data_IF_609449053923
#
_entry.id   IF_609449053923
#
_cell.length_a   1.000
_cell.length_b   1.000
_cell.length_c   1.000
_cell.angle_alpha   90.00
_cell.angle_beta   90.00
_cell.angle_gamma   90.00
#
_symmetry.space_group_name_H-M   'P 1'
#
loop_
_entity.id
_entity.type
_entity.pdbx_description
1 polymer ?
#
# COMPACT_ATOMS: atom_id res chain seq x y z
N UNK A 1 -2.26 6.22 -31.17
CA UNK A 1 -1.58 6.95 -30.79
C UNK A 1 -2.52 8.20 -29.57
N UNK A 2 -2.74 7.53 -28.31
CA UNK A 2 -3.22 8.22 -27.28
C UNK A 2 -2.32 7.34 -25.87
N UNK A 3 -1.33 7.62 -25.47
CA UNK A 3 -0.70 7.44 -24.36
C UNK A 3 -0.57 7.93 -22.85
N UNK A 4 -1.98 7.48 -22.42
CA UNK A 4 -1.79 7.74 -21.15
C UNK A 4 -1.15 8.94 -20.64
N UNK A 5 -2.58 10.59 -20.46
CA UNK A 5 -1.81 11.47 -20.44
C UNK A 5 -2.17 11.82 -18.93
N UNK A 6 -2.06 11.23 -17.80
CA UNK A 6 -2.44 10.94 -16.25
C UNK A 6 -0.85 10.57 -16.21
N UNK A 7 0.29 10.87 -15.62
CA UNK A 7 1.62 11.06 -15.07
C UNK A 7 0.94 11.74 -13.99
N UNK A 8 -0.17 11.22 -12.61
CA UNK A 8 0.38 11.91 -11.42
C UNK A 8 1.12 12.46 -10.66
N UNK A 9 1.05 13.40 -9.75
CA UNK A 9 2.44 13.14 -9.01
C UNK A 9 3.05 12.38 -8.67
N UNK A 10 1.76 11.40 -8.22
CA UNK A 10 2.81 9.99 -7.42
C UNK A 10 3.68 9.19 -8.18
N UNK A 11 3.44 8.99 -9.88
CA UNK A 11 4.65 7.96 -10.77
C UNK A 11 5.88 9.56 -10.81
N UNK A 12 6.20 10.93 -10.29
CA UNK A 12 7.28 11.20 -10.57
C UNK A 12 7.32 11.61 -8.89
N UNK A 13 7.17 10.97 -7.65
CA UNK A 13 7.99 10.84 -6.52
C UNK A 13 8.93 9.36 -6.91
N UNK A 14 7.96 8.24 -6.92
CA UNK A 14 8.44 6.90 -7.14
C UNK A 14 9.43 6.57 -8.83
N UNK A 15 9.34 7.19 -9.84
CA UNK A 15 9.74 7.21 -10.55
C UNK A 15 10.98 8.10 -10.58
N UNK A 16 11.07 9.56 -9.81
CA UNK A 16 11.95 10.19 -9.52
C UNK A 16 13.69 9.49 -8.91
N UNK A 17 12.88 8.59 -8.25
CA UNK A 17 13.52 7.52 -7.20
C UNK A 17 14.30 6.75 -7.81
N UNK A 18 13.30 5.61 -9.11
CA UNK A 18 13.57 4.83 -9.17
C UNK A 18 14.48 5.13 -10.30
N UNK A 19 14.36 5.89 -11.33
CA UNK A 19 14.71 6.25 -12.67
C UNK A 19 16.15 7.33 -12.63
N UNK A 20 15.92 8.47 -11.41
CA UNK A 20 16.91 9.77 -11.52
C UNK A 20 18.15 9.38 -10.50
N UNK A 21 17.86 8.16 -9.36
CA UNK A 21 18.70 8.79 -7.98
C UNK A 21 18.81 7.14 -8.30
N UNK A 22 19.28 6.04 -8.88
CA UNK A 22 18.63 4.45 -8.17
C UNK A 22 18.23 4.03 -7.14
N UNK A 23 17.64 5.07 -6.17
CA UNK A 23 17.26 4.46 -5.05
C UNK A 23 15.99 3.83 -4.91
N UNK A 24 15.52 2.85 -4.20
CA UNK A 24 14.68 1.92 -3.70
C UNK A 24 13.10 2.91 -3.31
N UNK A 25 12.13 3.05 -3.23
CA UNK A 25 11.44 3.94 -2.68
C UNK A 25 11.23 3.42 -1.21
N UNK A 26 10.93 3.91 -0.13
CA UNK A 26 10.54 3.84 1.01
C UNK A 26 9.10 3.91 1.13
N UNK A 27 8.45 2.84 2.11
CA UNK A 27 7.20 2.89 2.21
C UNK A 27 6.52 2.72 3.62
N UNK A 28 6.81 3.26 4.59
CA UNK A 28 6.38 2.93 5.83
C UNK A 28 4.89 2.45 5.69
N UNK A 29 4.42 1.63 6.68
CA UNK A 29 3.09 0.96 6.84
C UNK A 29 3.03 1.83 8.62
N UNK A 30 1.94 2.40 8.71
CA UNK A 30 1.43 3.17 10.41
C UNK A 30 -0.04 1.97 10.71
N UNK A 31 -0.68 1.96 11.95
CA UNK A 31 -1.79 1.90 11.67
C UNK A 31 -2.59 2.66 12.40
N UNK A 32 -3.83 3.50 11.26
CA UNK A 32 -4.78 4.66 11.90
C UNK A 32 -5.45 4.70 13.36
N UNK A 33 -5.13 5.31 14.33
CA UNK A 33 -5.25 5.70 15.74
C UNK A 33 -4.74 4.72 16.56
N UNK A 34 -3.31 4.19 16.11
CA UNK A 34 -2.87 3.28 17.28
C UNK A 34 -1.44 4.59 17.45
N UNK A 35 -1.58 5.06 18.84
CA UNK A 35 -2.42 5.08 19.99
C UNK A 35 -3.78 5.80 19.81
N UNK A 36 -3.99 7.07 19.08
CA UNK A 36 -4.40 7.75 19.09
C UNK A 36 -4.52 8.31 17.71
N UNK A 37 -5.83 8.95 17.19
CA UNK A 37 -5.74 10.40 15.55
C UNK A 37 -4.69 11.01 15.91
N UNK A 38 -4.22 12.06 17.21
CA UNK A 38 -3.79 12.75 17.26
C UNK A 38 -2.12 12.22 16.73
N UNK A 39 -1.51 11.67 17.70
CA UNK A 39 -0.18 10.54 17.09
C UNK A 39 -0.82 10.10 15.48
N UNK A 40 -1.43 9.53 15.01
CA UNK A 40 -1.04 9.35 13.53
C UNK A 40 -1.01 10.61 12.97
N UNK A 41 -1.74 11.83 13.00
CA UNK A 41 -1.60 12.61 12.20
C UNK A 41 -0.12 13.37 12.82
N UNK A 42 0.78 13.08 13.72
CA UNK A 42 1.83 13.29 14.07
C UNK A 42 2.66 12.64 13.14
N UNK A 43 2.79 11.43 13.27
CA UNK A 43 3.66 9.99 12.51
C UNK A 43 3.36 10.51 11.19
N UNK A 44 2.64 10.91 10.96
CA UNK A 44 2.38 10.92 8.89
C UNK A 44 3.10 12.29 8.68
N UNK A 45 3.27 13.48 9.12
CA UNK A 45 3.80 14.66 9.53
C UNK A 45 5.38 14.25 9.42
N UNK A 46 5.82 13.27 10.57
CA UNK A 46 7.42 13.45 10.41
C UNK A 46 7.36 12.14 9.64
N UNK A 47 6.66 11.25 9.34
CA UNK A 47 7.46 10.15 8.00
C UNK A 47 7.62 11.47 6.69
N UNK A 48 6.72 11.99 6.32
CA UNK A 48 7.04 12.75 5.03
C UNK A 48 7.96 14.24 5.36
N UNK A 49 8.26 14.43 6.68
CA UNK A 49 9.76 14.97 7.26
C UNK A 49 11.07 14.47 6.42
N UNK A 50 10.81 13.47 7.24
CA UNK A 50 11.58 12.28 6.97
C UNK A 50 12.42 11.75 5.81
N UNK A 51 11.01 11.85 4.54
CA UNK A 51 11.40 11.55 3.02
C UNK A 51 11.46 10.24 3.07
N UNK A 52 9.80 9.49 3.50
CA UNK A 52 9.06 8.75 3.16
C UNK A 52 8.44 9.21 1.67
N UNK A 53 8.23 8.06 0.89
CA UNK A 53 8.51 8.22 -0.54
C UNK A 53 6.73 7.95 -0.80
N UNK A 54 6.09 7.10 0.15
CA UNK A 54 4.48 6.97 0.13
C UNK A 54 3.98 6.48 1.71
N UNK A 55 3.27 6.47 2.20
CA UNK A 55 3.14 6.06 3.37
C UNK A 55 1.55 5.47 3.63
N UNK A 56 1.90 4.22 4.12
CA UNK A 56 0.70 2.90 4.27
C UNK A 56 0.25 3.41 5.60
N UNK A 57 -1.39 3.61 5.53
CA UNK A 57 -1.73 4.12 6.60
C UNK A 57 -3.30 2.58 6.69
N UNK A 58 -3.21 1.65 7.94
CA UNK A 58 -4.01 0.67 7.65
C UNK A 58 -5.11 0.87 8.67
N UNK A 59 -6.32 0.51 8.27
CA UNK A 59 -7.58 0.81 8.72
C UNK A 59 -7.66 -0.64 9.44
N UNK A 60 -7.89 0.34 11.08
CA UNK A 60 -8.19 -0.81 12.05
C UNK A 60 -8.98 -1.79 12.06
N UNK A 61 -8.79 -3.26 11.73
CA UNK A 61 -10.04 -4.14 11.54
C UNK A 61 -10.14 -5.56 12.69
N UNK A 62 -10.88 -5.82 13.43
CA UNK A 62 -10.66 -6.93 14.47
C UNK A 62 -10.72 -8.33 13.40
N UNK A 63 -10.85 -8.72 12.39
CA UNK A 63 -10.57 -9.90 11.77
C UNK A 63 -9.94 -10.05 11.15
N UNK A 64 -8.54 -9.15 11.09
CA UNK A 64 -7.59 -9.25 9.89
C UNK A 64 -6.34 -10.66 9.93
N UNK A 65 -7.16 -11.71 9.29
CA UNK A 65 -6.80 -12.64 9.81
C UNK A 65 -5.21 -12.86 9.00
N UNK A 66 -4.94 -12.16 8.14
CA UNK A 66 -3.36 -12.12 7.33
C UNK A 66 -2.35 -11.24 8.29
N UNK A 67 -2.72 -10.86 9.29
CA UNK A 67 -1.85 -9.70 9.68
C UNK A 67 -1.29 -10.55 11.01
N UNK A 68 0.23 -10.42 11.52
CA UNK A 68 0.81 -10.71 12.29
C UNK A 68 0.32 -10.04 13.89
N UNK A 69 0.98 -10.28 15.01
CA UNK A 69 0.93 -10.24 16.24
C UNK A 69 0.80 -8.77 16.75
N UNK A 70 2.26 -7.74 15.95
CA UNK A 70 2.29 -6.90 16.34
C UNK A 70 1.11 -6.05 15.35
N UNK A 71 0.73 -6.21 14.18
CA UNK A 71 -0.68 -5.46 13.42
C UNK A 71 -1.84 -5.71 13.96
N UNK A 72 -2.42 -7.02 14.67
CA UNK A 72 -3.16 -7.30 15.06
C UNK A 72 -3.36 -6.93 16.35
N UNK A 73 -1.79 -6.41 17.48
CA UNK A 73 -2.32 -5.56 18.51
C UNK A 73 -2.17 -4.01 18.40
N UNK A 74 -1.55 -3.10 17.14
CA UNK A 74 -1.90 -2.05 17.15
C UNK A 74 -3.43 -1.61 16.47
N UNK A 75 -4.24 -2.89 15.61
CA UNK A 75 -5.22 -2.31 15.57
C UNK A 75 -6.23 -2.43 16.43
N UNK A 76 -6.23 -3.24 17.75
CA UNK A 76 -6.66 -3.67 18.68
C UNK A 76 -6.66 -2.36 19.68
N UNK A 77 -5.60 -1.88 19.96
CA UNK A 77 -5.06 -0.78 20.39
C UNK A 77 -6.23 0.71 19.83
N UNK A 78 -6.26 0.99 18.41
CA UNK A 78 -6.92 1.72 17.95
C UNK A 78 -8.43 2.21 17.85
N UNK A 79 -8.99 0.25 17.66
CA UNK A 79 -10.17 -0.21 18.04
C UNK A 79 -10.73 0.36 19.69
N UNK A 80 -10.01 0.27 20.52
CA UNK A 80 -10.16 0.28 21.66
C UNK A 80 -10.25 1.54 22.27
N UNK A 81 -9.49 2.55 21.46
CA UNK A 81 -9.47 4.15 21.80
C UNK A 81 -10.52 4.97 20.40
N UNK A 82 -11.46 4.21 20.09
CA UNK A 82 -12.79 4.34 19.23
C UNK A 82 -12.34 5.01 18.37
N UNK A 83 -11.29 4.74 17.05
CA UNK A 83 -10.94 4.74 15.69
C UNK A 83 -11.68 4.22 14.55
N UNK A 84 -12.50 4.81 14.11
CA UNK A 84 -13.70 4.97 13.53
C UNK A 84 -13.03 5.31 11.68
N UNK A 85 -13.69 4.65 10.70
CA UNK A 85 -13.42 4.72 9.46
C UNK A 85 -13.24 6.53 9.04
N UNK A 86 -14.86 7.00 9.64
CA UNK A 86 -15.07 8.51 9.11
C UNK A 86 -14.32 8.92 9.85
N UNK A 87 -13.53 9.10 11.12
CA UNK A 87 -12.98 9.79 12.24
C UNK A 87 -11.51 9.48 11.28
N UNK A 88 -10.78 8.93 10.90
CA UNK A 88 -9.97 8.95 10.10
C UNK A 88 -9.78 9.28 8.91
N UNK A 89 -10.71 9.11 8.02
CA UNK A 89 -11.30 10.37 6.87
C UNK A 89 -11.27 11.93 7.48
N UNK A 90 -11.58 12.19 8.09
CA UNK A 90 -11.51 13.17 8.84
C UNK A 90 -10.41 13.81 8.99
N UNK A 91 -9.42 13.52 9.92
CA UNK A 91 -8.24 13.64 10.28
C UNK A 91 -7.29 13.72 8.79
N UNK A 92 -7.28 12.57 7.90
CA UNK A 92 -6.49 12.82 6.97
C UNK A 92 -6.99 13.84 5.69
N UNK A 93 -8.13 14.13 6.19
CA UNK A 93 -9.02 15.43 4.72
C UNK A 93 -8.16 17.15 5.59
N UNK A 94 -7.74 16.63 6.71
CA UNK A 94 -6.52 17.79 7.51
C UNK A 94 -5.41 17.83 7.18
N UNK A 95 -5.19 16.44 7.38
CA UNK A 95 -3.27 16.44 7.45
C UNK A 95 -2.99 16.40 5.96
N UNK A 96 -3.39 15.41 4.87
CA UNK A 96 -3.24 15.50 3.64
C UNK A 96 -2.87 16.92 2.53
N UNK A 97 -3.39 17.96 3.26
CA UNK A 97 -3.06 19.17 2.51
C UNK A 97 -1.43 19.40 2.90
N UNK A 98 -1.23 18.64 4.18
CA UNK A 98 -0.23 19.40 4.17
C UNK A 98 1.46 18.27 4.00
N UNK A 99 1.11 17.34 3.72
CA UNK A 99 2.17 16.45 3.51
C UNK A 99 2.39 16.07 1.81
N UNK A 100 3.94 16.33 1.67
CA UNK A 100 4.83 16.10 0.17
C UNK A 100 4.27 14.74 0.10
N UNK A 101 4.64 13.73 0.66
CA UNK A 101 4.38 12.32 0.14
C UNK A 101 2.56 12.10 0.18
N UNK A 102 2.14 11.30 -0.78
CA UNK A 102 0.81 10.82 -0.80
C UNK A 102 0.86 9.33 0.53
N UNK A 103 -0.60 9.80 0.81
CA UNK A 103 -1.12 8.30 1.68
C UNK A 103 -1.84 7.57 0.82
N UNK A 104 -2.02 6.10 1.35
CA UNK A 104 -2.41 4.90 1.11
C UNK A 104 -2.74 4.45 1.90
N UNK A 105 -4.18 4.39 2.04
CA UNK A 105 -5.21 3.30 2.70
C UNK A 105 -4.91 1.75 2.35
N UNK A 106 -4.65 0.80 3.55
CA UNK A 106 -4.26 -0.18 3.78
C UNK A 106 -5.43 -1.22 4.14
N UNK A 107 -6.68 -1.72 3.31
CA UNK A 107 -7.50 -2.16 4.53
C UNK A 107 -8.35 -3.02 3.53
N UNK A 108 -8.78 -4.07 4.57
CA UNK A 108 -9.46 -5.40 4.31
C UNK A 108 -10.91 -4.95 3.44
N UNK A 109 -11.04 -5.87 2.66
CA UNK A 109 -12.37 -5.85 1.92
C UNK A 109 -13.57 -5.48 2.58
N UNK A 110 -13.87 -6.34 3.81
CA UNK A 110 -15.03 -6.08 4.62
C UNK A 110 -15.65 -5.18 4.99
N UNK A 111 -14.66 -4.24 5.46
CA UNK A 111 -15.33 -2.94 6.16
C UNK A 111 -15.59 -1.57 4.71
N UNK A 112 -14.78 -2.04 3.63
CA UNK A 112 -15.53 -1.68 2.40
C UNK A 112 -16.13 -1.78 1.80
N UNK A 113 -16.88 -3.43 1.87
CA UNK A 113 -18.02 -3.61 0.93
C UNK A 113 -19.40 -3.23 2.20
N UNK A 114 -18.95 -2.95 3.39
CA UNK A 114 -20.25 -2.70 4.18
C UNK A 114 -20.51 -1.49 4.21
N UNK A 115 -19.57 -0.60 4.15
CA UNK A 115 -20.26 1.13 3.71
C UNK A 115 -20.47 1.29 2.08
N UNK A 116 -19.91 0.16 1.22
CA UNK A 116 -20.38 0.05 -0.02
C UNK A 116 -19.08 0.77 -0.96
N UNK A 117 -18.39 0.22 -1.68
CA UNK A 117 -17.54 0.18 -2.68
C UNK A 117 -17.36 1.63 -3.29
N UNK A 118 -18.12 2.47 -3.88
CA UNK A 118 -18.69 3.53 -4.11
C UNK A 118 -18.34 4.70 -3.04
N UNK A 119 -19.20 4.68 -2.28
CA UNK A 119 -19.48 5.67 -1.23
C UNK A 119 -17.91 5.80 -0.36
N UNK A 120 -17.30 4.42 -0.37
CA UNK A 120 -15.80 4.28 0.21
C UNK A 120 -14.80 5.43 -0.55
N UNK A 121 -14.82 5.11 -1.57
CA UNK A 121 -14.01 5.25 -2.88
C UNK A 121 -13.96 7.33 -2.75
N UNK A 122 -15.12 7.67 -3.10
CA UNK A 122 -15.67 8.91 -2.73
C UNK A 122 -15.02 9.09 -1.53
N UNK A 123 -15.29 8.99 -0.10
CA UNK A 123 -14.75 9.21 0.99
C UNK A 123 -13.25 9.52 0.85
N UNK A 124 -12.35 8.25 0.59
CA UNK A 124 -11.16 8.24 0.46
C UNK A 124 -10.34 9.55 -0.50
N UNK A 125 -10.98 9.76 -1.69
CA UNK A 125 -10.65 11.15 -2.44
C UNK A 125 -10.83 12.36 -1.72
N UNK A 126 -12.13 12.43 -0.99
CA UNK A 126 -12.55 13.51 -0.26
C UNK A 126 -10.88 13.79 1.09
N UNK A 127 -10.58 12.55 1.16
CA UNK A 127 -9.47 12.69 2.41
C UNK A 127 -8.15 13.11 1.84
N UNK A 128 -8.01 13.53 0.83
CA UNK A 128 -6.73 13.66 0.22
C UNK A 128 -6.25 12.41 -0.04
N UNK A 129 -6.44 11.17 -0.16
CA UNK A 129 -5.30 10.01 0.07
C UNK A 129 -5.95 9.78 -2.08
N UNK A 130 -4.15 9.14 -1.90
CA UNK A 130 -4.20 8.96 -3.83
C UNK A 130 -4.22 7.63 -3.69
N UNK A 131 -4.32 6.36 -3.18
CA UNK A 131 -4.34 5.47 -3.33
C UNK A 131 -4.57 4.06 -2.61
N UNK A 132 -5.45 2.63 -2.91
CA UNK A 132 -6.12 1.77 -1.94
C UNK A 132 -4.93 0.49 -2.69
N UNK A 133 -4.68 0.07 -0.96
CA UNK A 133 -4.20 -1.46 -0.77
C UNK A 133 -5.48 -1.83 -0.25
N UNK A 134 -5.64 -3.36 -1.10
CA UNK A 134 -6.90 -4.44 -0.22
C UNK A 134 -6.35 -5.78 -0.81
N UNK A 135 -5.87 -6.19 0.67
CA UNK A 135 -5.17 -7.74 0.56
C UNK A 135 -6.10 -8.72 -0.07
N UNK A 136 -7.04 -8.69 0.60
CA UNK A 136 -8.10 -9.81 0.48
C UNK A 136 -8.94 -9.49 -0.68
N UNK A 137 -8.90 -8.29 -2.02
CA UNK A 137 -10.07 -8.16 -2.72
C UNK A 137 -10.18 -9.49 -3.65
N UNK A 138 -11.77 -9.82 -3.01
CA UNK A 138 -11.61 -10.84 -4.25
C UNK A 138 -11.67 -10.30 -5.81
N UNK A 139 -11.41 -11.88 -6.50
CA UNK A 139 -10.94 -11.46 -8.02
C UNK A 139 -12.59 -11.19 -8.93
N UNK A 140 -13.65 -11.53 -8.43
CA UNK A 140 -14.86 -11.24 -8.62
C UNK A 140 -15.78 -9.94 -8.56
N UNK A 141 -14.73 -8.56 -7.57
CA UNK A 141 -14.70 -7.83 -6.78
C UNK A 141 -13.91 -6.93 -7.27
N UNK A 142 -12.64 -7.34 -8.18
CA UNK A 142 -11.63 -6.66 -8.44
C UNK A 142 -12.30 -5.62 -9.24
N UNK A 143 -12.82 -5.75 -10.75
CA UNK A 143 -13.31 -4.92 -11.67
C UNK A 143 -14.39 -4.34 -11.36
N UNK A 144 -14.88 -4.41 -10.52
CA UNK A 144 -16.03 -3.08 -10.03
C UNK A 144 -15.54 -2.05 -8.96
N UNK A 145 -14.83 -3.02 -7.92
CA UNK A 145 -14.05 -2.18 -7.17
C UNK A 145 -12.98 -1.15 -7.82
N UNK A 146 -12.28 -1.17 -8.88
CA UNK A 146 -10.92 -0.79 -9.99
C UNK A 146 -11.85 0.49 -10.66
N UNK A 147 -13.29 0.26 -11.36
CA UNK A 147 -13.47 1.19 -11.88
C UNK A 147 -14.23 2.30 -10.87
N UNK A 148 -14.52 2.38 -9.79
CA UNK A 148 -14.66 2.62 -8.42
C UNK A 148 -13.56 3.62 -8.51
N UNK A 149 -12.49 2.58 -7.82
CA UNK A 149 -11.39 3.62 -7.94
C UNK A 149 -10.83 4.79 -8.90
N UNK A 150 -11.16 4.37 -10.23
CA UNK A 150 -10.87 5.42 -11.29
C UNK A 150 -11.75 6.59 -11.19
N UNK A 151 -12.94 6.32 -11.15
CA UNK A 151 -13.68 7.12 -11.39
C UNK A 151 -13.26 8.38 -10.07
N UNK A 152 -12.58 7.76 -9.37
CA UNK A 152 -12.49 8.78 -8.08
C UNK A 152 -11.03 9.67 -8.29
N UNK A 153 -10.36 8.52 -9.13
CA UNK A 153 -8.36 9.34 -9.38
C UNK A 153 -8.18 8.25 -8.33
N UNK A 154 -7.98 7.43 -7.61
CA UNK A 154 -7.43 6.64 -7.05
C UNK A 154 -6.52 5.32 -7.58
N UNK A 155 -5.38 5.27 -7.33
CA UNK A 155 -4.64 3.78 -7.56
C UNK A 155 -4.98 2.91 -6.88
N UNK A 156 -5.77 2.36 -7.20
CA UNK A 156 -5.86 0.54 -6.90
C UNK A 156 -4.85 -0.21 -7.19
N UNK A 157 -4.02 -0.19 -6.07
CA UNK A 157 -3.08 -1.23 -5.70
C UNK A 157 -3.37 -2.73 -5.50
N UNK A 158 -2.20 -3.62 -6.58
CA UNK A 158 -3.08 -5.08 -6.48
C UNK A 158 -1.56 -5.85 -5.86
N UNK A 159 -1.86 -6.69 -5.21
CA UNK A 159 -0.93 -7.71 -4.63
C UNK A 159 -0.50 -9.12 -5.76
N UNK A 160 0.65 -9.64 -5.63
CA UNK A 160 0.99 -10.77 -5.90
C UNK A 160 1.24 -11.36 -4.45
N UNK A 161 1.80 -12.84 -5.14
CA UNK A 161 2.58 -13.49 -3.87
C UNK A 161 3.06 -14.54 -4.73
N UNK A 162 4.34 -15.17 -3.85
CA UNK A 162 4.71 -16.43 -4.19
C UNK A 162 3.96 -17.05 -4.60
N UNK A 163 2.50 -17.75 -4.51
CA UNK A 163 1.66 -18.62 -4.83
C UNK A 163 1.34 -18.21 -6.36
N UNK A 164 1.19 -16.85 -6.35
CA UNK A 164 0.33 -16.22 -7.54
C UNK A 164 0.78 -17.26 -8.93
N UNK A 165 -0.12 -17.62 -9.38
CA UNK A 165 0.03 -18.51 -10.90
C UNK A 165 0.38 -17.15 -11.68
N UNK A 166 1.82 -17.53 -13.28
CA UNK A 166 2.45 -16.57 -14.22
C UNK A 166 1.03 -15.49 -14.62
N UNK A 167 0.18 -16.31 -15.39
CA UNK A 167 -1.16 -15.92 -16.25
C UNK A 167 -1.82 -15.21 -15.23
N UNK A 168 -1.72 -15.59 -13.72
CA UNK A 168 -2.65 -14.89 -12.94
C UNK A 168 -1.60 -12.91 -12.77
N UNK A 169 -0.28 -13.11 -12.40
CA UNK A 169 0.40 -12.29 -12.42
C UNK A 169 0.40 -11.13 -13.28
N UNK A 170 0.20 -12.04 -14.73
CA UNK A 170 0.07 -10.69 -15.59
C UNK A 170 -1.25 -9.64 -15.90
N UNK A 171 -2.37 -10.42 -15.24
CA UNK A 171 -3.98 -10.10 -15.17
C UNK A 171 -3.64 -8.52 -13.87
N UNK A 172 -3.13 -9.35 -13.05
CA UNK A 172 -2.75 -8.24 -11.71
C UNK A 172 -2.13 -6.99 -12.33
N UNK A 173 -1.01 -7.46 -12.92
CA UNK A 173 0.09 -6.44 -13.26
C UNK A 173 -0.48 -5.05 -14.78
N UNK A 174 -1.63 -6.01 -14.95
CA UNK A 174 -2.06 -4.97 -16.08
C UNK A 174 -2.97 -4.15 -14.92
N UNK A 175 -3.76 -5.10 -14.22
CA UNK A 175 -4.97 -4.45 -13.37
C UNK A 175 -4.28 -3.09 -12.77
N UNK A 176 -3.56 -2.92 -11.92
CA UNK A 176 -2.35 -2.27 -10.69
C UNK A 176 -2.59 -1.14 -10.89
N UNK A 177 -3.24 -0.34 -10.74
CA UNK A 177 -2.94 0.99 -10.20
C UNK A 177 -1.14 1.49 -9.77
N UNK A 178 -0.69 3.08 -10.24
CA UNK A 178 0.74 2.71 -9.24
C UNK A 178 1.61 1.89 -9.14
N UNK A 179 2.08 1.35 -8.51
CA UNK A 179 2.94 -0.05 -8.76
C UNK A 179 2.15 -1.54 -8.23
N UNK A 180 2.91 -2.34 -8.36
CA UNK A 180 2.82 -3.76 -7.60
C UNK A 180 3.77 -3.84 -6.86
N UNK A 181 2.35 -4.50 -5.81
CA UNK A 181 2.55 -5.04 -4.45
C UNK A 181 3.06 -6.40 -4.05
N UNK A 182 4.38 -7.15 -4.09
CA UNK A 182 4.98 -8.22 -4.16
C UNK A 182 4.68 -8.34 -2.08
N UNK A 183 4.46 -9.48 -2.13
CA UNK A 183 4.45 -10.08 -0.69
C UNK A 183 5.57 -11.19 -0.56
N UNK A 184 6.14 -10.77 -0.14
CA UNK A 184 7.58 -11.47 0.18
C UNK A 184 7.28 -13.64 0.52
N UNK A 185 6.69 -13.07 1.15
CA UNK A 185 5.56 -14.32 2.04
C UNK A 185 4.57 -15.10 2.30
N UNK A 186 4.06 -16.74 1.64
CA UNK A 186 3.04 -17.19 1.75
C UNK A 186 2.76 -17.27 3.16
N UNK A 187 2.09 -16.16 3.88
CA UNK A 187 1.57 -16.39 5.42
C UNK A 187 2.28 -15.00 6.16
N UNK A 188 1.32 -14.39 6.76
CA UNK A 188 1.44 -13.32 8.03
C UNK A 188 2.87 -11.98 7.94
N UNK A 189 2.11 -11.02 8.76
CA UNK A 189 3.16 -9.79 9.03
C UNK A 189 4.40 -10.84 9.99
N UNK A 190 4.93 -9.85 10.20
CA UNK A 190 5.55 -9.97 11.57
C UNK A 190 7.93 -10.07 11.09
N UNK A 191 8.15 -9.96 12.20
CA UNK A 191 9.87 -9.59 11.96
C UNK A 191 10.42 -10.81 11.70
N UNK A 192 11.54 -11.11 10.80
CA UNK A 192 12.06 -12.33 10.39
C UNK A 192 13.55 -11.88 10.54
N UNK A 193 14.83 -13.45 10.30
CA UNK A 193 16.15 -12.97 10.83
C UNK A 193 16.60 -13.09 9.69
N UNK A 194 15.82 -13.21 7.95
CA UNK A 194 15.94 -13.37 6.74
C UNK A 194 14.96 -12.95 6.14
N UNK A 195 15.44 -12.37 5.06
CA UNK A 195 14.21 -12.36 3.78
C UNK A 195 14.03 -13.44 2.82
N UNK A 196 12.95 -13.97 2.22
CA UNK A 196 12.72 -15.20 1.39
C UNK A 196 13.64 -14.73 0.01
N UNK A 197 14.49 -16.38 -0.10
CA UNK A 197 15.04 -16.01 -1.04
C UNK A 197 14.46 -16.05 -2.65
N UNK A 198 13.21 -16.37 -2.15
CA UNK A 198 11.92 -16.66 -3.70
C UNK A 198 11.54 -15.42 -4.16
N UNK A 199 12.44 -13.54 -3.60
CA UNK A 199 11.42 -12.84 -3.75
C UNK A 199 12.48 -12.71 -4.93
N UNK A 200 13.97 -12.65 -4.98
CA UNK A 200 14.81 -12.44 -6.09
C UNK A 200 14.42 -12.93 -7.50
N UNK A 201 13.78 -14.01 -7.19
CA UNK A 201 13.20 -15.10 -8.67
C UNK A 201 12.10 -14.19 -9.13
N UNK A 202 10.92 -13.67 -8.25
CA UNK A 202 9.92 -13.47 -8.43
C UNK A 202 9.87 -11.84 -8.96
N UNK A 203 10.78 -11.29 -8.61
CA UNK A 203 11.50 -9.54 -8.79
C UNK A 203 11.73 -10.01 -10.68
N UNK A 204 12.41 -11.02 -10.44
CA UNK A 204 12.80 -10.85 -12.16
C UNK A 204 11.84 -11.41 -12.84
N UNK A 205 10.92 -12.58 -12.39
CA UNK A 205 9.73 -13.32 -13.44
C UNK A 205 9.18 -11.60 -13.44
N UNK A 206 8.20 -10.95 -12.36
CA UNK A 206 7.28 -9.50 -12.62
C UNK A 206 7.82 -8.66 -13.40
N UNK A 207 9.12 -8.20 -13.21
CA UNK A 207 9.88 -7.18 -14.71
C UNK A 207 9.45 -8.02 -15.79
N UNK A 208 9.13 -8.86 -16.05
CA UNK A 208 9.14 -9.68 -17.49
C UNK A 208 7.91 -9.49 -17.75
N UNK A 209 6.64 -8.43 -17.28
CA UNK A 209 5.60 -8.61 -17.50
C UNK A 209 5.11 -7.44 -17.25
N UNK A 210 5.64 -6.44 -16.99
CA UNK A 210 5.14 -5.37 -16.39
C UNK A 210 6.69 -4.49 -16.56
N UNK A 211 6.28 -2.88 -17.20
CA UNK A 211 7.08 -1.73 -16.96
C UNK A 211 6.64 -1.27 -15.15
N UNK A 212 5.83 -1.40 -14.95
CA UNK A 212 5.33 -0.51 -13.38
C UNK A 212 6.02 -1.11 -12.49
N UNK A 213 6.59 0.29 -11.53
CA UNK A 213 7.51 -0.13 -10.27
C UNK A 213 7.14 -1.38 -9.49
N UNK A 214 7.76 -2.20 -8.76
CA UNK A 214 7.46 -3.28 -8.10
C UNK A 214 7.69 -2.96 -6.73
N UNK A 215 6.89 -2.75 -5.02
CA UNK A 215 7.56 -2.75 -4.26
C UNK A 215 7.50 -4.01 -3.47
N UNK A 216 8.51 -4.18 -2.32
CA UNK A 216 8.10 -5.34 -1.74
C UNK A 216 8.04 -5.41 -0.59
N UNK A 217 7.12 -6.46 0.10
CA UNK A 217 6.71 -5.85 1.52
C UNK A 217 6.48 -7.09 2.09
N UNK A 218 6.08 -6.74 3.66
CA UNK A 218 6.13 -7.98 4.58
C UNK A 218 8.10 -8.46 4.86
N UNK A 219 7.68 -9.01 6.70
CA UNK A 219 9.03 -9.57 6.63
C UNK A 219 10.23 -8.55 6.75
N UNK A 220 10.44 -7.06 6.14
CA UNK A 220 11.30 -6.40 6.53
C UNK A 220 11.23 -5.37 7.62
N UNK A 221 12.35 -5.86 8.30
CA UNK A 221 12.56 -5.16 9.91
C UNK A 221 13.70 -4.68 10.22
N UNK A 222 15.23 -4.52 8.83
CA UNK A 222 16.08 -4.14 9.23
C UNK A 222 16.74 -3.38 8.18
N UNK A 223 17.48 -2.55 8.07
CA UNK A 223 18.85 -1.73 7.17
C UNK A 223 18.98 -3.16 6.01
N UNK A 224 19.74 -3.94 6.54
CA UNK A 224 19.79 -5.31 5.57
C UNK A 224 19.22 -5.69 4.76
N UNK A 225 18.04 -6.22 5.56
CA UNK A 225 16.70 -6.48 4.43
C UNK A 225 16.15 -5.60 3.01
N UNK A 226 16.25 -4.26 4.03
CA UNK A 226 16.17 -3.24 2.73
C UNK A 226 16.93 -3.32 1.47
N UNK A 227 18.40 -3.51 2.22
CA UNK A 227 19.52 -3.15 1.23
C UNK A 227 19.37 -4.57 0.12
N UNK A 228 19.19 -5.38 1.37
CA UNK A 228 19.15 -6.78 -0.26
C UNK A 228 17.93 -6.77 -0.67
N UNK A 229 16.85 -6.64 -0.90
CA UNK A 229 15.89 -6.24 -1.71
C UNK A 229 16.22 -4.85 -2.46
N UNK A 230 16.29 -4.14 -2.48
CA UNK A 230 16.88 -3.27 -3.38
C UNK A 230 17.94 -3.39 -4.02
N UNK A 231 19.56 -4.04 -3.65
CA UNK A 231 20.28 -5.10 -4.70
C UNK A 231 19.48 -5.84 -5.64
N UNK A 232 18.17 -7.03 -4.96
CA UNK A 232 17.58 -7.53 -5.65
C UNK A 232 16.75 -7.00 -6.91
N UNK A 233 16.52 -5.71 -7.22
CA UNK A 233 15.78 -4.75 -8.04
C UNK A 233 14.44 -4.43 -7.59
N UNK A 234 14.03 -4.84 -6.20
CA UNK A 234 12.75 -3.76 -6.23
C UNK A 234 12.83 -2.31 -6.23
N UNK A 235 11.56 -1.84 -6.70
CA UNK A 235 11.49 -0.71 -6.80
C UNK A 235 11.14 0.29 -5.51
N UNK A 236 10.46 -0.67 -4.46
CA UNK A 236 10.01 0.02 -3.45
C UNK A 236 10.49 -1.44 -2.17
N UNK A 237 10.19 -0.80 -1.10
CA UNK A 237 10.13 -1.44 -0.01
C UNK A 237 9.31 -0.68 1.12
#
# INVERSE_FOLDING_TARGET
MRRYRWIGVWMLRFHRCAHARMQTAFIPYITAGDPDLATTAAALRLLDALGADVVELGMPFSDASADGAVIKASAARALAAGATADAIMAMLKEVTPELSCPVVIFSYFSPIAQRGTASFAAAVKEAGVKGLIVPDLPYAETSAFRDEAIKNELELVLLTTPSTPPERMKEITEASGGFVYLVSVDGVTGARATVNPRVESLLKEIKQVTDKAVAVGFGISTPDHVKQIAEWGADGV
#
